data_IF_464172900739
#
_entry.id   IF_464172900739
#
_cell.length_a   1.000
_cell.length_b   1.000
_cell.length_c   1.000
_cell.angle_alpha   90.00
_cell.angle_beta   90.00
_cell.angle_gamma   90.00
#
_symmetry.space_group_name_H-M   'P 1'
#
loop_
_entity.id
_entity.type
_entity.pdbx_description
1 polymer ?
#
# COMPACT_ATOMS: atom_id res chain seq x y z
N UNK A 1 -14.18 -47.75 53.77
CA UNK A 1 -15.19 -47.55 52.85
C UNK A 1 -15.47 -45.46 52.34
N UNK A 2 -15.00 -45.60 51.09
CA UNK A 2 -15.61 -44.29 49.77
C UNK A 2 -14.60 -43.21 50.35
N UNK A 3 -13.17 -43.45 49.67
CA UNK A 3 -13.10 -41.91 48.45
C UNK A 3 -13.66 -40.78 48.45
N UNK A 4 -13.08 -39.73 48.91
CA UNK A 4 -13.07 -38.13 48.22
C UNK A 4 -11.72 -37.39 48.00
N UNK A 5 -11.26 -37.71 46.40
CA UNK A 5 -10.14 -37.47 46.11
C UNK A 5 -10.49 -35.93 45.60
N UNK A 6 -10.35 -35.05 46.16
CA UNK A 6 -10.71 -33.32 45.83
C UNK A 6 -9.68 -33.02 44.97
N UNK A 7 -9.70 -33.43 43.73
CA UNK A 7 -9.02 -32.83 42.32
C UNK A 7 -9.54 -31.45 42.38
N UNK A 8 -8.21 -30.34 42.12
CA UNK A 8 -8.53 -28.53 42.60
C UNK A 8 -7.86 -28.62 40.76
N UNK A 9 -9.03 -28.74 40.33
CA UNK A 9 -8.67 -28.21 39.15
C UNK A 9 -8.93 -26.42 38.99
N UNK A 10 -7.30 -26.17 38.91
CA UNK A 10 -6.82 -24.69 38.55
C UNK A 10 -7.02 -24.22 36.95
N UNK A 11 -8.36 -23.86 37.13
CA UNK A 11 -8.41 -22.82 35.91
C UNK A 11 -7.49 -22.19 35.38
N UNK A 12 -6.60 -21.76 34.85
CA UNK A 12 -5.96 -20.86 34.70
C UNK A 12 -7.38 -19.95 33.65
N UNK A 13 -7.82 -19.27 33.99
CA UNK A 13 -8.21 -17.95 33.37
C UNK A 13 -6.67 -17.54 32.85
N UNK A 14 -6.27 -17.72 31.16
CA UNK A 14 -5.32 -16.71 30.76
C UNK A 14 -6.45 -15.61 30.09
N UNK A 15 -6.45 -14.62 30.93
CA UNK A 15 -6.81 -13.14 30.45
C UNK A 15 -5.69 -12.96 29.40
N UNK A 16 -5.81 -13.53 28.04
CA UNK A 16 -5.61 -12.72 27.25
C UNK A 16 -5.68 -11.10 27.34
N UNK A 17 -5.08 -10.85 28.00
CA UNK A 17 -5.38 -8.68 28.20
C UNK A 17 -5.15 -8.43 26.22
N UNK A 18 -6.36 -8.09 25.80
CA UNK A 18 -6.73 -7.68 24.64
C UNK A 18 -5.98 -6.10 24.56
N UNK A 19 -4.65 -5.86 25.00
CA UNK A 19 -3.76 -4.86 24.45
C UNK A 19 -4.52 -4.50 23.05
N UNK A 20 -5.33 -3.05 23.61
CA UNK A 20 -5.86 -2.62 21.96
C UNK A 20 -4.57 -2.11 20.77
N UNK A 21 -4.93 -3.04 20.26
CA UNK A 21 -3.58 -3.26 18.79
C UNK A 21 -3.04 -1.27 18.55
N UNK A 22 -2.44 -0.80 18.94
CA UNK A 22 -2.12 0.91 18.54
C UNK A 22 -2.08 0.96 17.24
N UNK A 23 -2.69 1.51 16.51
CA UNK A 23 -3.56 1.24 15.06
C UNK A 23 -1.92 2.84 15.03
N UNK A 24 -1.30 2.09 14.01
CA UNK A 24 -0.67 2.15 13.12
C UNK A 24 -0.54 3.85 12.56
N UNK A 25 0.23 4.76 12.88
CA UNK A 25 0.31 6.20 12.59
C UNK A 25 0.96 6.48 10.91
N UNK A 26 -0.07 5.90 10.15
CA UNK A 26 0.60 5.95 8.54
C UNK A 26 0.20 7.70 8.27
N UNK A 27 1.02 7.75 6.96
CA UNK A 27 0.76 9.05 6.14
C UNK A 27 1.39 8.57 5.02
N UNK A 28 0.88 9.34 3.46
CA UNK A 28 0.96 9.11 2.12
C UNK A 28 1.44 10.50 1.91
N UNK A 29 2.53 11.02 1.90
CA UNK A 29 2.97 12.67 1.25
C UNK A 29 3.48 12.38 0.23
N UNK A 30 2.69 12.28 -0.98
CA UNK A 30 3.07 11.72 -2.08
C UNK A 30 2.77 13.36 -2.95
N UNK A 31 2.24 13.96 -2.10
CA UNK A 31 1.98 15.79 -2.87
C UNK A 31 2.80 16.76 -2.18
N UNK A 32 3.71 16.63 -1.32
CA UNK A 32 5.09 17.21 -1.18
C UNK A 32 6.32 17.46 -1.71
N UNK A 33 6.65 18.79 -1.73
CA UNK A 33 8.05 18.64 -2.51
C UNK A 33 8.88 18.45 -0.89
N UNK A 34 10.17 18.25 -1.71
CA UNK A 34 11.29 17.54 -0.61
C UNK A 34 11.86 18.32 0.20
N UNK A 35 11.53 19.66 0.44
CA UNK A 35 11.70 20.74 1.57
C UNK A 35 10.71 20.59 2.63
N UNK A 36 9.35 20.54 1.96
CA UNK A 36 8.62 19.92 2.78
C UNK A 36 8.25 18.90 3.80
N UNK A 37 8.86 17.78 2.95
CA UNK A 37 9.03 16.31 3.88
C UNK A 37 10.38 16.07 4.63
N UNK A 38 11.41 17.03 4.23
CA UNK A 38 12.61 17.15 4.85
C UNK A 38 12.14 18.17 6.84
N UNK A 39 10.85 18.72 6.77
CA UNK A 39 10.66 19.28 8.10
C UNK A 39 9.60 19.16 8.58
N UNK A 40 9.73 17.62 8.34
CA UNK A 40 8.27 17.19 9.10
C UNK A 40 8.39 16.90 10.53
N UNK A 41 8.03 17.36 11.14
CA UNK A 41 8.43 17.12 12.91
C UNK A 41 7.26 16.05 13.48
N UNK A 42 6.17 15.82 12.88
CA UNK A 42 5.51 14.89 13.14
C UNK A 42 5.95 13.34 13.30
N UNK A 43 5.90 12.18 14.23
CA UNK A 43 6.50 10.93 14.36
C UNK A 43 5.46 9.98 13.49
N UNK A 44 5.57 9.24 12.51
CA UNK A 44 4.79 8.33 11.68
C UNK A 44 5.18 6.63 12.38
N UNK A 45 4.61 5.74 11.63
CA UNK A 45 4.98 4.30 12.11
C UNK A 45 5.57 3.99 10.60
N UNK A 46 4.22 4.04 9.90
CA UNK A 46 4.57 4.20 8.29
C UNK A 46 5.01 5.70 7.51
N UNK A 47 5.60 5.45 6.61
CA UNK A 47 5.66 7.12 5.81
C UNK A 47 5.73 6.39 4.37
N UNK A 48 5.04 7.05 3.46
CA UNK A 48 5.30 7.09 2.37
C UNK A 48 5.46 8.21 1.96
N UNK A 49 6.33 8.32 0.96
CA UNK A 49 6.93 9.65 0.20
C UNK A 49 7.19 9.61 -1.26
N UNK A 50 6.68 10.64 -1.97
CA UNK A 50 6.99 10.39 -3.32
C UNK A 50 8.71 11.47 -3.64
N UNK A 51 9.33 10.34 -4.68
CA UNK A 51 10.82 11.14 -4.81
C UNK A 51 12.01 10.21 -4.60
N UNK A 52 13.08 10.58 -5.31
CA UNK A 52 14.25 10.10 -4.86
C UNK A 52 15.32 10.77 -3.91
N UNK A 53 14.86 10.56 -2.08
CA UNK A 53 15.92 11.38 -1.68
C UNK A 53 17.37 10.76 -1.63
N UNK A 54 18.40 11.61 -1.22
CA UNK A 54 19.37 10.85 -0.76
C UNK A 54 19.79 10.38 0.75
N UNK A 55 20.62 9.56 0.66
CA UNK A 55 20.80 9.01 2.21
C UNK A 55 21.32 9.46 3.54
N UNK A 56 21.94 11.01 2.83
CA UNK A 56 21.62 11.78 4.17
C UNK A 56 20.36 12.67 4.61
N UNK A 57 19.75 12.97 3.41
CA UNK A 57 18.25 13.18 3.27
C UNK A 57 17.22 12.50 4.23
N UNK A 58 17.28 11.17 3.88
CA UNK A 58 16.71 9.95 4.45
C UNK A 58 17.02 9.54 5.73
N UNK A 59 18.10 9.54 6.30
CA UNK A 59 18.60 9.62 7.68
C UNK A 59 17.89 10.99 8.80
N UNK A 60 17.67 12.17 8.26
CA UNK A 60 17.04 12.90 9.25
C UNK A 60 15.47 12.74 8.89
N UNK A 61 15.32 12.26 7.65
CA UNK A 61 13.69 12.06 8.09
C UNK A 61 13.40 10.25 8.92
N UNK A 62 13.97 9.99 8.37
CA UNK A 62 14.33 8.70 9.85
C UNK A 62 13.67 8.62 11.05
N UNK A 63 14.45 9.90 11.57
CA UNK A 63 13.82 10.54 13.12
C UNK A 63 12.63 10.48 13.17
N UNK A 64 12.00 10.93 12.30
CA UNK A 64 10.71 11.07 12.77
C UNK A 64 9.41 10.09 11.75
N UNK A 65 10.28 8.88 11.60
CA UNK A 65 9.64 8.14 11.15
C UNK A 65 9.98 6.19 11.38
N UNK A 66 9.63 5.47 11.73
CA UNK A 66 9.75 3.90 11.72
C UNK A 66 9.98 2.99 10.68
N UNK A 67 9.15 3.30 9.43
CA UNK A 67 9.37 3.03 8.27
C UNK A 67 8.92 4.13 7.17
N UNK A 68 10.12 4.04 6.62
CA UNK A 68 10.23 4.81 5.29
C UNK A 68 10.19 3.95 3.97
N UNK A 69 8.80 4.44 3.38
CA UNK A 69 8.54 3.92 2.07
C UNK A 69 8.90 5.30 0.66
N UNK A 70 9.60 4.53 -0.07
CA UNK A 70 9.71 5.30 -1.58
C UNK A 70 9.22 5.27 -2.74
N UNK A 71 8.11 5.86 -3.16
CA UNK A 71 7.31 5.59 -3.97
C UNK A 71 8.08 5.45 -5.71
N UNK A 72 7.81 3.82 -6.16
CA UNK A 72 8.16 3.24 -7.83
C UNK A 72 6.52 3.81 -8.18
N UNK A 73 6.81 3.67 -9.70
CA UNK A 73 5.55 3.57 -10.87
C UNK A 73 6.38 2.31 -11.83
N UNK A 74 6.13 1.48 -12.13
CA UNK A 74 6.37 0.18 -12.60
C UNK A 74 6.20 -0.02 -14.15
N UNK A 75 5.57 1.32 -14.53
CA UNK A 75 4.85 1.03 -15.40
C UNK A 75 4.88 2.66 -15.96
N UNK A 76 5.03 3.63 -15.29
CA UNK A 76 5.56 5.01 -16.32
C UNK A 76 6.38 4.99 -16.67
N UNK A 77 6.35 4.94 -17.98
CA UNK A 77 7.27 4.90 -18.88
C UNK A 77 7.32 6.48 -19.41
N UNK A 78 8.50 7.07 -19.37
CA UNK A 78 8.51 8.57 -20.07
C UNK A 78 9.79 8.61 -20.46
N UNK A 79 10.68 7.41 -20.87
CA UNK A 79 11.61 7.13 -21.89
C UNK A 79 11.49 6.90 -22.86
N UNK A 80 11.32 7.67 -24.18
CA UNK A 80 11.27 7.92 -25.95
C UNK A 80 11.98 6.42 -26.42
N UNK A 81 12.72 5.64 -25.64
CA UNK A 81 13.07 4.50 -26.62
C UNK A 81 12.80 3.35 -26.34
N UNK A 82 11.79 3.06 -25.16
CA UNK A 82 10.37 2.18 -24.79
C UNK A 82 9.52 2.50 -25.31
N UNK A 83 9.50 3.41 -26.51
CA UNK A 83 7.73 3.99 -26.47
C UNK A 83 6.97 2.51 -27.48
N UNK A 84 7.76 2.42 -28.38
CA UNK A 84 7.29 0.80 -29.27
C UNK A 84 6.87 -0.17 -28.93
N UNK A 85 7.42 -0.40 -27.99
CA UNK A 85 7.23 -1.87 -27.45
C UNK A 85 5.27 -1.19 -25.97
N UNK A 86 5.05 -0.19 -25.49
CA UNK A 86 3.91 -0.06 -25.05
C UNK A 86 2.88 -0.71 -24.67
N UNK A 87 2.00 -1.20 -23.78
CA UNK A 87 0.91 -1.26 -23.82
C UNK A 87 -0.65 -0.55 -23.75
N UNK A 88 -1.56 -0.01 -24.30
CA UNK A 88 -2.34 0.62 -24.86
C UNK A 88 -3.33 0.95 -23.78
N UNK A 89 -4.10 0.86 -22.87
CA UNK A 89 -5.14 1.31 -21.96
C UNK A 89 -5.97 2.35 -22.31
N UNK A 90 -7.25 2.68 -22.94
CA UNK A 90 -8.20 3.80 -22.93
C UNK A 90 -7.08 4.68 -22.73
N UNK A 91 -6.64 5.13 -24.09
CA UNK A 91 -5.48 6.34 -24.02
C UNK A 91 -4.53 6.54 -23.50
N UNK A 92 -3.95 5.96 -22.66
CA UNK A 92 -3.39 6.01 -21.73
C UNK A 92 -2.37 4.92 -22.08
N UNK A 93 -0.74 5.42 -21.94
CA UNK A 93 0.53 4.54 -22.49
C UNK A 93 1.13 3.83 -21.21
N UNK A 94 1.08 2.67 -21.25
CA UNK A 94 2.16 1.74 -19.77
C UNK A 94 3.06 1.09 -20.46
N UNK A 95 4.42 1.59 -19.73
CA UNK A 95 5.62 0.48 -19.68
C UNK A 95 5.41 -0.90 -20.51
N UNK A 96 5.98 -1.48 -21.15
CA UNK A 96 5.76 -3.12 -21.40
C UNK A 96 6.72 -3.74 -20.28
N UNK A 97 6.23 -4.10 -19.07
CA UNK A 97 7.67 -4.56 -18.24
C UNK A 97 7.67 -5.88 -18.12
N UNK A 98 7.44 -6.79 -19.45
CA UNK A 98 7.86 -8.01 -19.65
C UNK A 98 9.81 -7.94 -20.12
N UNK A 99 10.12 -6.65 -20.76
CA UNK A 99 11.31 -6.40 -21.29
C UNK A 99 12.62 -6.60 -20.40
N UNK A 100 13.20 -7.50 -20.67
CA UNK A 100 14.62 -7.23 -19.67
C UNK A 100 15.45 -5.80 -19.36
N UNK A 101 15.25 -5.48 -20.22
CA UNK A 101 15.82 -3.73 -20.39
C UNK A 101 14.85 -2.85 -19.06
N UNK A 102 13.91 -2.93 -19.08
CA UNK A 102 12.66 -2.42 -18.64
C UNK A 102 13.00 -3.30 -17.15
N UNK A 103 12.77 -4.44 -16.67
CA UNK A 103 13.04 -5.16 -15.41
C UNK A 103 14.48 -4.23 -15.09
N UNK A 104 15.34 -4.33 -15.48
CA UNK A 104 16.53 -3.92 -15.35
C UNK A 104 16.49 -2.80 -14.41
N UNK A 105 15.85 -1.33 -15.62
CA UNK A 105 15.57 0.21 -15.07
C UNK A 105 14.92 -0.41 -13.67
N UNK A 106 13.78 -0.72 -13.33
CA UNK A 106 12.90 -0.26 -12.16
C UNK A 106 13.81 -1.15 -11.13
N UNK A 107 14.68 -2.65 -10.87
CA UNK A 107 15.37 -3.18 -9.80
C UNK A 107 16.21 -2.27 -9.99
N UNK A 108 17.50 -1.23 -10.81
CA UNK A 108 18.15 -0.49 -10.43
C UNK A 108 17.79 0.47 -9.43
N UNK A 109 16.37 0.86 -9.77
CA UNK A 109 15.41 2.41 -9.01
C UNK A 109 15.52 1.59 -8.04
N UNK A 110 14.97 0.22 -7.75
CA UNK A 110 14.93 -0.49 -6.36
C UNK A 110 16.38 -0.81 -5.24
N UNK A 111 17.66 -0.74 -6.05
CA UNK A 111 18.98 -0.81 -5.50
C UNK A 111 19.22 0.79 -5.10
N UNK A 112 18.80 1.81 -6.45
CA UNK A 112 19.31 3.06 -5.92
C UNK A 112 18.09 3.43 -4.29
N UNK A 113 17.07 3.54 -4.27
CA UNK A 113 15.86 3.64 -2.68
C UNK A 113 16.77 3.08 -2.14
N UNK A 114 17.17 1.25 -2.26
CA UNK A 114 17.85 0.58 -1.01
C UNK A 114 19.41 1.55 -0.23
N UNK A 115 20.19 1.93 -1.54
CA UNK A 115 21.39 2.25 -1.12
C UNK A 115 21.03 3.75 -0.56
N UNK A 116 20.10 4.66 -0.79
CA UNK A 116 19.44 5.49 -0.43
C UNK A 116 19.10 4.96 1.24
N UNK A 117 18.58 4.17 1.60
CA UNK A 117 18.15 4.23 3.37
C UNK A 117 16.86 4.07 3.58
N UNK A 118 15.82 3.64 1.91
CA UNK A 118 14.27 3.35 2.57
C UNK A 118 14.38 2.20 2.98
N UNK A 119 13.25 2.39 3.75
CA UNK A 119 12.87 0.63 4.73
C UNK A 119 12.21 -0.23 3.56
N UNK A 120 11.37 0.63 2.87
CA UNK A 120 10.26 -0.47 1.97
C UNK A 120 9.99 0.64 0.41
N UNK A 121 9.60 0.04 -0.41
CA UNK A 121 8.73 0.57 -1.19
C UNK A 121 7.11 0.35 -1.54
N UNK A 122 6.72 2.06 -2.26
CA UNK A 122 5.37 2.36 -2.31
C UNK A 122 5.31 1.74 -4.11
N UNK A 123 4.90 0.84 -4.71
CA UNK A 123 4.61 0.60 -5.95
C UNK A 123 3.60 0.73 -6.38
N UNK A 124 3.67 1.38 -7.33
CA UNK A 124 2.46 1.54 -8.47
C UNK A 124 2.40 0.92 -9.63
N UNK A 125 1.23 0.56 -10.59
CA UNK A 125 1.02 0.09 -11.78
C UNK A 125 0.71 -1.43 -11.97
N UNK A 126 0.26 -1.97 -10.95
CA UNK A 126 -0.27 -3.25 -10.78
C UNK A 126 -1.79 -3.37 -11.41
N UNK A 127 -2.32 -2.43 -11.66
CA UNK A 127 -3.41 -2.11 -12.50
C UNK A 127 -3.26 -2.85 -13.93
N UNK A 128 -2.07 -2.29 -14.32
CA UNK A 128 -1.49 -3.24 -16.01
C UNK A 128 -1.87 -4.58 -16.28
N UNK A 129 -2.32 -5.26 -14.91
CA UNK A 129 -2.39 -6.86 -15.22
C UNK A 129 -3.53 -6.97 -15.68
N UNK A 130 -4.55 -6.44 -15.04
CA UNK A 130 -5.85 -6.25 -15.66
C UNK A 130 -6.17 -5.31 -16.95
N UNK A 131 -5.33 -4.54 -17.52
CA UNK A 131 -5.41 -3.81 -18.32
C UNK A 131 -5.12 -4.73 -19.76
N UNK A 132 -3.85 -5.27 -19.49
CA UNK A 132 -3.56 -6.61 -20.14
C UNK A 132 -4.33 -7.93 -20.17
N UNK A 133 -5.39 -7.55 -19.91
CA UNK A 133 -6.18 -9.17 -19.57
C UNK A 133 -5.83 -10.52 -19.15
N UNK A 134 -5.17 -9.65 -17.93
CA UNK A 134 -4.63 -11.12 -16.79
C UNK A 134 -3.30 -11.92 -18.06
N UNK A 135 -2.52 -11.03 -18.29
CA UNK A 135 -1.44 -11.48 -19.40
C UNK A 135 -0.72 -12.06 -18.25
N UNK A 136 -0.29 -13.64 -18.14
CA UNK A 136 0.55 -14.36 -17.49
C UNK A 136 2.24 -13.85 -17.31
N UNK A 137 2.55 -13.42 -18.70
CA UNK A 137 3.96 -12.67 -18.72
C UNK A 137 4.09 -11.19 -17.81
N UNK A 138 2.73 -10.48 -17.69
CA UNK A 138 2.55 -9.24 -16.78
C UNK A 138 2.58 -9.95 -15.37
N UNK A 139 1.65 -10.81 -14.93
CA UNK A 139 1.84 -11.63 -13.77
C UNK A 139 3.29 -11.74 -13.10
N UNK A 140 4.19 -12.63 -13.78
CA UNK A 140 5.52 -13.08 -13.59
C UNK A 140 5.94 -11.82 -13.69
N UNK A 141 6.41 -10.76 -14.37
CA UNK A 141 7.36 -9.51 -14.14
C UNK A 141 6.91 -8.63 -12.93
N UNK A 142 5.25 -8.85 -12.67
CA UNK A 142 5.06 -8.00 -11.35
C UNK A 142 5.51 -9.12 -10.25
N UNK A 143 5.57 -10.09 -10.43
CA UNK A 143 6.11 -11.24 -9.12
C UNK A 143 7.33 -10.84 -8.69
N UNK A 144 7.87 -10.61 -9.83
CA UNK A 144 9.78 -10.70 -10.16
C UNK A 144 10.19 -9.23 -9.92
N UNK A 145 9.29 -7.93 -9.53
CA UNK A 145 9.61 -6.83 -8.94
C UNK A 145 9.43 -6.96 -7.12
N UNK A 146 8.58 -7.65 -6.96
CA UNK A 146 8.18 -7.99 -5.75
C UNK A 146 9.61 -9.03 -5.34
N UNK A 147 9.57 -9.95 -5.61
CA UNK A 147 10.52 -10.87 -5.36
C UNK A 147 12.03 -10.26 -4.87
N UNK A 148 12.73 -9.39 -5.93
CA UNK A 148 13.43 -8.53 -5.99
C UNK A 148 13.74 -7.97 -4.96
N UNK A 149 12.52 -7.12 -4.50
CA UNK A 149 12.63 -6.16 -3.40
C UNK A 149 12.62 -7.08 -2.21
N UNK A 150 11.72 -8.29 -1.78
CA UNK A 150 11.84 -8.80 -1.12
C UNK A 150 13.51 -9.47 -0.79
N UNK A 151 14.23 -9.92 -1.81
CA UNK A 151 15.81 -10.19 -1.78
C UNK A 151 16.60 -9.02 -1.48
N UNK A 152 15.97 -8.11 -1.58
CA UNK A 152 16.64 -6.66 -0.65
C UNK A 152 16.47 -6.02 0.25
N UNK A 153 15.56 -7.19 0.84
CA UNK A 153 15.06 -6.80 2.55
C UNK A 153 14.39 -5.40 2.55
N UNK A 154 14.04 -5.24 1.42
CA UNK A 154 12.70 -4.10 1.25
C UNK A 154 11.78 -4.06 1.50
N UNK A 155 10.52 -3.95 2.49
CA UNK A 155 9.16 -4.18 2.64
C UNK A 155 7.98 -3.44 1.08
N UNK A 156 7.31 -4.05 0.72
CA UNK A 156 6.58 -3.73 -0.28
C UNK A 156 5.16 -3.55 0.09
N UNK A 157 4.50 -2.47 -0.38
CA UNK A 157 3.04 -2.00 -0.56
C UNK A 157 2.85 -1.29 -1.44
N UNK A 158 1.70 -2.29 -1.67
CA UNK A 158 1.01 -1.89 -3.67
C UNK A 158 0.06 -1.06 -3.82
N UNK A 159 0.17 -0.33 -4.28
CA UNK A 159 -1.18 0.22 -4.44
C UNK A 159 -2.11 0.04 -5.84
N UNK A 160 -3.27 -0.66 -5.37
CA UNK A 160 -4.39 -1.01 -6.64
C UNK A 160 -3.87 -2.28 -6.96
N UNK A 161 -4.12 -2.69 -8.22
CA UNK A 161 -3.62 -3.97 -8.87
C UNK A 161 -4.64 -5.15 -8.07
N UNK A 162 -6.06 -4.67 -7.85
CA UNK A 162 -7.26 -6.07 -7.25
C UNK A 162 -7.32 -7.06 -7.73
N UNK A 163 -6.99 -7.36 -9.49
CA UNK A 163 -6.49 -8.56 -9.57
C UNK A 163 -5.94 -9.34 -9.41
N UNK A 164 -4.68 -8.43 -9.59
CA UNK A 164 -2.97 -9.17 -9.36
C UNK A 164 -3.62 -9.71 -7.93
N UNK A 165 -3.93 -8.97 -6.88
CA UNK A 165 -3.71 -9.19 -5.37
C UNK A 165 -4.38 -10.36 -5.24
N UNK A 166 -5.86 -10.57 -6.14
CA UNK A 166 -6.50 -11.72 -5.68
C UNK A 166 -6.13 -12.85 -6.05
N UNK A 167 -5.36 -12.77 -7.41
CA UNK A 167 -5.01 -13.97 -7.85
C UNK A 167 -3.58 -14.19 -6.91
N UNK A 168 -2.81 -13.48 -6.26
CA UNK A 168 -1.53 -13.62 -5.43
C UNK A 168 -2.20 -14.18 -4.56
N UNK A 169 -3.29 -13.91 -3.97
CA UNK A 169 -4.05 -14.83 -2.61
C UNK A 169 -4.21 -15.75 -3.39
N UNK A 170 -5.19 -16.44 -4.15
CA UNK A 170 -5.57 -17.28 -4.66
C UNK A 170 -4.75 -18.43 -5.25
N UNK A 171 -3.68 -18.19 -5.31
CA UNK A 171 -2.65 -19.13 -6.14
C UNK A 171 -1.66 -19.42 -4.42
N UNK A 172 -2.25 -18.61 -3.39
CA UNK A 172 -1.01 -19.21 -2.18
C UNK A 172 0.01 -18.54 -1.97
N UNK A 173 0.62 -17.73 -2.95
CA UNK A 173 1.69 -17.09 -2.90
C UNK A 173 2.41 -16.40 -1.35
N UNK A 174 3.45 -16.37 -1.08
CA UNK A 174 3.91 -16.53 0.08
C UNK A 174 3.69 -14.90 0.45
N UNK A 175 2.87 -14.52 1.57
CA UNK A 175 2.04 -13.08 2.33
C UNK A 175 3.55 -12.22 2.70
N UNK A 176 4.37 -12.92 3.10
CA UNK A 176 5.52 -11.75 3.55
C UNK A 176 6.56 -11.40 2.14
N UNK A 177 5.96 -11.55 0.88
CA UNK A 177 6.36 -10.42 -0.37
C UNK A 177 5.83 -9.25 -0.15
N UNK A 178 4.28 -9.25 0.33
CA UNK A 178 3.94 -8.06 0.29
C UNK A 178 3.17 -7.88 1.64
N UNK A 179 3.91 -6.56 2.75
CA UNK A 179 3.76 -6.15 3.57
C UNK A 179 1.97 -5.34 3.29
N UNK A 180 1.82 -4.83 2.48
CA UNK A 180 0.23 -4.40 2.85
C UNK A 180 -0.23 -3.83 1.26
N UNK A 181 -1.60 -3.46 1.34
CA UNK A 181 -2.43 -2.95 -0.10
C UNK A 181 -2.61 -1.66 0.24
N UNK A 182 -2.41 -0.76 -0.96
CA UNK A 182 -3.27 0.46 -0.42
C UNK A 182 -4.27 0.62 -1.53
N UNK A 183 -5.41 1.49 -1.07
CA UNK A 183 -6.35 1.50 -1.57
C UNK A 183 -7.20 2.79 -1.52
N UNK A 184 -7.65 3.98 -2.45
CA UNK A 184 -7.92 4.75 -2.31
C UNK A 184 -9.93 4.69 -2.80
N UNK A 185 -10.21 6.16 -1.85
CA UNK A 185 -11.54 6.38 -2.42
C UNK A 185 -12.50 5.08 -1.92
N UNK A 186 -12.23 4.58 -0.64
CA UNK A 186 -13.26 3.46 -0.55
C UNK A 186 -14.34 3.89 0.38
N UNK A 187 -14.57 4.74 1.10
CA UNK A 187 -15.69 5.28 1.34
C UNK A 187 -16.57 6.69 1.13
N UNK A 188 -15.20 7.36 0.71
CA UNK A 188 -15.62 8.93 -0.04
C UNK A 188 -15.08 8.65 -1.93
N UNK A 189 -15.88 9.52 -2.58
CA UNK A 189 -15.30 9.45 -3.81
C UNK A 189 -14.78 10.99 -4.02
N UNK A 190 -13.98 11.55 -5.13
CA UNK A 190 -13.62 12.97 -5.64
C UNK A 190 -14.73 13.24 -6.22
N UNK A 191 -15.55 14.54 -5.72
CA UNK A 191 -16.61 15.12 -7.07
C UNK A 191 -15.95 16.58 -6.95
N UNK A 192 -15.73 17.15 -8.23
CA UNK A 192 -15.19 18.59 -8.77
C UNK A 192 -16.43 19.57 -8.19
N UNK A 193 -17.87 19.28 -7.82
CA UNK A 193 -18.41 20.66 -7.37
C UNK A 193 -18.56 20.64 -5.98
N UNK A 194 -18.23 19.22 -5.25
CA UNK A 194 -18.49 19.15 -3.69
C UNK A 194 -17.33 19.07 -2.95
N UNK A 195 -16.92 18.39 -3.66
CA UNK A 195 -15.11 18.61 -3.52
C UNK A 195 -14.96 17.11 -2.92
N UNK A 196 -15.88 16.29 -1.94
CA UNK A 196 -16.22 15.23 -2.06
C UNK A 196 -17.60 14.58 -1.44
N UNK A 197 -17.87 13.29 -2.14
CA UNK A 197 -19.36 12.93 -1.26
C UNK A 197 -18.49 11.38 -0.77
N UNK A 198 -20.00 10.99 -0.42
CA UNK A 198 -20.07 9.26 -0.36
C UNK A 198 -19.66 8.54 -1.29
N UNK A 199 -18.95 7.21 -1.27
CA UNK A 199 -18.57 6.14 -2.65
C UNK A 199 -20.15 5.40 -2.49
N UNK A 200 -20.32 5.06 -3.69
CA UNK A 200 -21.62 4.09 -4.20
C UNK A 200 -21.28 2.96 -3.36
N UNK A 201 -22.23 3.03 -2.54
CA UNK A 201 -22.81 1.85 -1.56
C UNK A 201 -22.20 0.77 -2.59
N UNK A 202 -22.27 -0.20 -3.52
CA UNK A 202 -21.81 -1.08 -4.06
C UNK A 202 -20.47 -1.77 -4.34
N UNK A 203 -19.84 0.13 -4.73
CA UNK A 203 -18.58 0.13 -4.89
C UNK A 203 -17.65 -0.12 -3.35
N UNK A 204 -18.43 1.15 -2.73
CA UNK A 204 -17.64 0.92 -1.56
C UNK A 204 -17.51 -0.49 -0.51
N UNK A 205 -18.74 -0.98 -0.09
CA UNK A 205 -18.78 -2.69 -0.34
C UNK A 205 -18.08 -3.69 -0.92
N UNK A 206 -17.75 -3.44 -2.04
CA UNK A 206 -16.71 -4.28 -3.16
C UNK A 206 -15.00 -4.11 -2.69
N UNK A 207 -14.81 -2.85 -2.61
CA UNK A 207 -13.44 -2.16 -1.95
C UNK A 207 -12.95 -2.64 -0.27
N UNK A 208 -14.26 -2.60 -0.15
CA UNK A 208 -13.94 -2.85 1.66
C UNK A 208 -14.04 -4.44 1.60
N UNK A 209 -14.93 -5.15 0.65
CA UNK A 209 -14.55 -6.87 1.14
C UNK A 209 -13.09 -7.31 0.03
N UNK A 210 -12.55 -6.44 -0.92
CA UNK A 210 -11.31 -6.62 -1.15
C UNK A 210 -10.43 -6.13 -0.12
N UNK A 211 -10.53 -5.85 0.91
CA UNK A 211 -9.39 -5.04 1.78
C UNK A 211 -9.74 -5.58 2.95
N UNK A 212 -10.82 -6.82 3.07
CA UNK A 212 -10.90 -7.60 4.28
C UNK A 212 -10.56 -8.84 3.89
N UNK A 213 -10.21 -9.49 2.52
CA UNK A 213 -9.56 -10.22 1.73
C UNK A 213 -8.06 -10.37 2.23
N UNK A 214 -7.40 -8.98 2.08
CA UNK A 214 -6.19 -8.58 2.13
C UNK A 214 -5.72 -8.76 3.52
N UNK A 215 -6.71 -8.44 4.83
CA UNK A 215 -6.50 -8.57 6.17
C UNK A 215 -6.50 -9.96 6.19
N UNK A 216 -7.43 -11.08 5.89
CA UNK A 216 -7.45 -12.51 6.34
C UNK A 216 -6.13 -12.94 5.86
N UNK A 217 -5.64 -12.60 4.74
CA UNK A 217 -4.56 -12.99 3.93
C UNK A 217 -3.16 -12.87 4.75
N UNK A 218 -3.66 -11.96 6.18
CA UNK A 218 -1.96 -11.85 6.50
C UNK A 218 -1.74 -10.76 6.43
N UNK A 219 -1.63 -9.34 5.10
CA UNK A 219 -1.45 -8.71 4.62
C UNK A 219 -1.75 -7.33 5.60
N UNK A 220 -1.00 -6.66 5.62
CA UNK A 220 -1.92 -4.69 6.23
C UNK A 220 -2.79 -4.28 4.70
N UNK A 221 -3.59 -4.07 5.38
CA UNK A 221 -4.69 -2.74 4.53
C UNK A 221 -4.51 -1.45 4.88
N UNK A 222 -4.08 -0.69 3.47
CA UNK A 222 -3.91 0.62 3.75
C UNK A 222 -5.37 1.55 3.06
N UNK A 223 -5.64 2.31 3.52
CA UNK A 223 -6.89 3.05 3.13
C UNK A 223 -6.49 4.54 2.80
N UNK A 224 -7.11 5.47 2.05
CA UNK A 224 -6.57 6.94 1.49
C UNK A 224 -7.60 7.10 1.02
N UNK A 225 -8.28 8.70 1.69
CA UNK A 225 -9.35 9.43 1.82
C UNK A 225 -9.26 10.83 1.85
N UNK A 226 -9.57 11.15 0.60
CA UNK A 226 -9.49 12.54 0.46
C UNK A 226 -10.85 13.21 0.52
N UNK A 227 -11.03 13.89 1.99
CA UNK A 227 -12.14 14.61 2.63
C UNK A 227 -11.92 15.86 3.43
N UNK A 228 -12.29 16.44 3.29
CA UNK A 228 -13.02 17.51 4.31
C UNK A 228 -14.19 17.37 5.29
N UNK A 229 -14.84 16.82 5.17
CA UNK A 229 -16.23 16.41 5.71
C UNK A 229 -16.23 15.79 7.13
N UNK A 230 -16.63 16.52 8.13
CA UNK A 230 -16.47 15.74 9.79
C UNK A 230 -16.95 14.48 9.84
N UNK A 231 -18.60 14.85 8.92
CA UNK A 231 -18.90 13.56 9.36
C UNK A 231 -18.64 11.70 8.69
N UNK A 232 -17.47 12.12 7.11
CA UNK A 232 -17.11 10.94 6.46
C UNK A 232 -16.07 10.56 7.65
N UNK A 233 -15.01 11.53 8.11
CA UNK A 233 -13.77 11.52 9.19
C UNK A 233 -14.79 10.25 10.27
N UNK A 234 -15.68 10.66 11.08
CA UNK A 234 -15.81 9.71 12.26
C UNK A 234 -16.32 7.92 11.90
N UNK A 235 -17.09 8.39 10.47
CA UNK A 235 -16.96 7.13 9.33
C UNK A 235 -16.30 6.02 9.08
N UNK A 236 -15.33 6.62 8.56
CA UNK A 236 -14.05 6.42 8.34
C UNK A 236 -13.19 5.70 9.24
N UNK A 237 -13.10 6.47 10.07
CA UNK A 237 -12.38 6.12 11.48
C UNK A 237 -12.83 4.91 12.27
N UNK A 238 -14.01 4.79 12.12
CA UNK A 238 -14.77 3.79 13.17
C UNK A 238 -15.02 2.48 12.36
N UNK A 239 -15.08 2.80 10.84
CA UNK A 239 -15.15 1.27 10.17
C UNK A 239 -13.90 1.26 9.98
N UNK A 240 -12.96 1.39 9.58
CA UNK A 240 -11.84 0.89 9.14
C UNK A 240 -10.70 0.59 11.14
N UNK A 241 -11.30 1.22 11.37
CA UNK A 241 -10.66 0.59 13.03
C UNK A 241 -11.04 -1.01 12.89
N UNK A 242 -12.15 -0.80 13.02
CA UNK A 242 -13.36 -2.33 13.20
C UNK A 242 -12.99 -3.05 12.13
N UNK A 243 -12.42 -2.97 11.07
CA UNK A 243 -11.62 -4.04 9.82
C UNK A 243 -10.36 -4.37 10.03
N UNK A 244 -9.41 -3.68 11.04
CA UNK A 244 -7.97 -3.33 11.26
C UNK A 244 -7.40 -2.77 9.68
N UNK A 245 -8.39 -1.83 9.73
CA UNK A 245 -7.29 -0.81 8.06
C UNK A 245 -6.49 0.35 8.92
N UNK A 246 -5.71 0.43 8.44
CA UNK A 246 -4.74 1.73 8.46
C UNK A 246 -5.60 2.23 7.64
N UNK A 247 -5.58 3.53 8.01
CA UNK A 247 -6.05 4.89 7.15
C UNK A 247 -5.69 6.39 7.37
N UNK A 248 -5.63 7.12 6.46
CA UNK A 248 -5.22 8.15 6.35
C UNK A 248 -6.16 8.88 5.54
N UNK A 249 -6.64 10.18 6.23
CA UNK A 249 -7.61 11.57 5.69
C UNK A 249 -6.87 12.44 5.66
N UNK A 250 -6.94 12.61 3.99
CA UNK A 250 -6.20 13.61 3.61
C UNK A 250 -6.71 14.85 3.14
N UNK A 251 -6.77 16.05 3.57
CA UNK A 251 -7.86 17.72 3.04
C UNK A 251 -7.87 18.00 1.92
N UNK A 252 -6.71 17.44 1.21
CA UNK A 252 -6.75 17.98 -0.24
C UNK A 252 -6.67 17.03 -1.24
N UNK A 253 -7.75 16.75 -2.21
CA UNK A 253 -6.66 15.78 -3.31
C UNK A 253 -6.14 16.70 -4.30
N UNK A 254 -4.37 16.81 -3.89
CA UNK A 254 -3.72 17.12 -5.24
C UNK A 254 -3.53 16.22 -6.41
N UNK A 255 -4.73 15.64 -6.88
CA UNK A 255 -4.69 15.29 -8.19
C UNK A 255 -3.68 16.51 -9.22
N UNK A 256 -2.52 16.61 -9.30
CA UNK A 256 -1.77 17.00 -10.18
C UNK A 256 -2.34 16.32 -11.58
N UNK A 257 -2.62 17.24 -12.77
CA UNK A 257 -2.83 16.78 -13.64
C UNK A 257 -1.44 15.84 -14.04
N UNK A 258 -1.82 14.67 -13.85
CA UNK A 258 -1.18 14.06 -14.95
C UNK A 258 -1.08 13.62 -16.61
#
# INVERSE_FOLDING_TARGET
MKRLLLTLTLCALVLSGCSKKKMENFALLTGMDKTQVENIHKHYTTLIVKGTFTKATTTKIKKHTTTLYGQINMTANKDPNYQNTNITHKNTTYANITLDTWQKHITDQINTMKANGYDGLYIRGFNLYEYAHKDINIYKAMMHFIDYAHKQKMKVIIQDGHEFIDDFIKHKENKALITGVLREDVYTKYNKKKRTLGQDKKVSDEKKAFLDRVVSYGMKAYVVEYTKASDWKAVIEHDAKKRGYHYVIIKHHNKTKE
#
